data_IF_986560226292
#
_entry.id   IF_986560226292
#
_cell.length_a   1.000
_cell.length_b   1.000
_cell.length_c   1.000
_cell.angle_alpha   90.00
_cell.angle_beta   90.00
_cell.angle_gamma   90.00
#
_symmetry.space_group_name_H-M   'P 1'
#
loop_
_entity.id
_entity.type
_entity.pdbx_description
1 polymer ?
#
# COMPACT_ATOMS: atom_id res chain seq x y z
N UNK A 1 41.36 -23.32 28.21
CA UNK A 1 41.14 -22.74 26.91
C UNK A 1 40.44 -23.60 26.30
N UNK A 2 39.63 -22.80 25.38
CA UNK A 2 38.63 -23.54 24.65
C UNK A 2 37.41 -22.94 24.84
N UNK A 3 36.85 -21.67 25.04
CA UNK A 3 35.14 -21.65 25.35
C UNK A 3 34.63 -21.62 23.86
N UNK A 4 33.84 -21.95 23.86
CA UNK A 4 32.71 -22.67 22.92
C UNK A 4 31.89 -21.47 22.65
N UNK A 5 31.93 -21.17 21.40
CA UNK A 5 31.24 -20.04 20.93
C UNK A 5 29.88 -20.60 20.30
N UNK A 6 29.16 -20.70 21.31
CA UNK A 6 27.40 -21.02 21.16
C UNK A 6 27.07 -20.15 20.45
N UNK A 7 26.80 -20.15 19.13
CA UNK A 7 25.75 -19.79 18.04
C UNK A 7 24.37 -19.95 18.78
N UNK A 8 24.21 -18.75 19.34
CA UNK A 8 22.64 -18.55 19.74
C UNK A 8 21.81 -18.40 18.33
N UNK A 9 21.05 -19.42 17.80
CA UNK A 9 20.45 -18.93 16.81
C UNK A 9 19.19 -17.40 16.53
N UNK A 10 19.65 -16.89 15.03
CA UNK A 10 18.85 -15.33 15.21
C UNK A 10 17.61 -15.78 15.67
N UNK A 11 16.82 -15.71 16.31
CA UNK A 11 15.60 -15.65 16.85
C UNK A 11 15.04 -14.51 15.77
N UNK A 12 14.56 -14.97 15.26
CA UNK A 12 13.65 -13.55 14.13
C UNK A 12 12.94 -13.24 15.07
N UNK A 13 12.73 -12.38 15.75
CA UNK A 13 11.91 -11.33 16.21
C UNK A 13 10.91 -11.02 15.26
N UNK A 14 9.46 -11.79 15.60
CA UNK A 14 8.30 -11.69 15.28
C UNK A 14 7.96 -10.01 15.40
N UNK A 15 7.52 -8.97 13.97
CA UNK A 15 7.43 -7.24 14.67
C UNK A 15 5.64 -7.93 15.38
N UNK A 16 6.01 -6.49 16.12
CA UNK A 16 4.68 -6.23 16.86
C UNK A 16 3.78 -5.71 15.58
N UNK A 17 2.57 -5.41 16.44
CA UNK A 17 1.68 -5.37 15.79
C UNK A 17 0.94 -3.37 15.95
N UNK A 18 1.18 -3.05 14.57
CA UNK A 18 0.75 -1.70 15.07
C UNK A 18 -0.48 -1.25 15.35
N UNK A 19 -0.83 0.38 15.84
CA UNK A 19 -2.19 0.60 16.04
C UNK A 19 -3.10 0.72 14.14
N UNK A 20 -4.17 0.60 15.11
CA UNK A 20 -5.02 0.52 13.37
C UNK A 20 -5.54 1.79 12.31
N UNK A 21 -4.29 2.23 12.15
CA UNK A 21 -4.25 3.27 11.09
C UNK A 21 -3.29 3.10 10.23
N UNK A 22 -3.49 3.94 8.93
CA UNK A 22 -2.48 3.70 7.88
C UNK A 22 -1.53 5.00 7.64
N UNK A 23 -2.34 6.35 7.74
CA UNK A 23 -1.45 7.59 7.55
C UNK A 23 -0.26 7.42 8.44
N UNK A 24 0.58 8.26 8.21
CA UNK A 24 1.78 9.05 9.00
C UNK A 24 1.22 10.40 9.47
N UNK A 25 0.68 10.61 8.46
CA UNK A 25 0.31 12.31 8.75
C UNK A 25 -0.89 12.50 9.82
N UNK A 26 -1.76 11.29 10.32
CA UNK A 26 -1.98 11.35 11.94
C UNK A 26 -1.24 12.05 12.91
N UNK A 27 -0.06 11.48 13.12
CA UNK A 27 0.78 11.64 13.97
C UNK A 27 0.52 13.64 13.71
N UNK A 28 1.07 14.02 12.55
CA UNK A 28 0.90 15.42 12.62
C UNK A 28 0.06 16.27 12.86
N UNK A 29 -0.82 16.01 12.44
CA UNK A 29 -1.96 16.76 13.13
C UNK A 29 -2.62 16.61 14.53
N UNK A 30 -2.17 15.13 14.63
CA UNK A 30 -2.60 14.99 16.69
C UNK A 30 -1.32 16.03 16.82
N UNK A 31 0.26 16.21 16.63
CA UNK A 31 0.74 16.78 17.34
C UNK A 31 0.49 18.45 16.96
N UNK A 32 -0.08 18.76 16.38
CA UNK A 32 -0.41 19.84 15.89
C UNK A 32 -1.64 20.59 16.85
N UNK A 33 -2.35 19.71 16.69
CA UNK A 33 -3.62 20.03 18.31
C UNK A 33 -2.70 19.98 19.57
N UNK A 34 -2.10 19.41 19.96
CA UNK A 34 -1.43 19.20 21.26
C UNK A 34 -0.93 20.23 21.27
N UNK A 35 -0.05 21.18 20.16
CA UNK A 35 0.58 22.52 20.40
C UNK A 35 -0.41 23.26 20.66
N UNK A 36 -1.82 23.40 20.13
CA UNK A 36 -2.70 24.26 20.33
C UNK A 36 -3.47 24.53 21.66
N UNK A 37 -3.31 23.43 22.27
CA UNK A 37 -4.21 22.97 23.38
C UNK A 37 -3.69 21.51 24.56
N UNK A 38 -4.27 21.25 25.59
CA UNK A 38 -3.52 20.31 26.51
C UNK A 38 -4.91 19.61 26.61
N UNK A 39 -5.75 20.05 26.63
CA UNK A 39 -7.40 19.24 27.08
C UNK A 39 -7.74 18.37 26.13
N UNK A 40 -8.08 17.00 25.90
CA UNK A 40 -8.30 16.00 25.24
C UNK A 40 -9.19 16.08 23.91
N UNK A 41 -10.58 17.02 24.83
CA UNK A 41 -11.41 17.28 23.36
C UNK A 41 -11.31 18.56 22.28
N UNK A 42 -10.82 19.37 22.79
CA UNK A 42 -10.11 20.62 22.40
C UNK A 42 -9.06 20.12 20.70
N UNK A 43 -8.15 19.15 21.09
CA UNK A 43 -7.45 18.42 20.43
C UNK A 43 -8.01 17.55 19.44
N UNK A 44 -9.26 16.93 20.10
CA UNK A 44 -9.65 15.96 19.37
C UNK A 44 -10.83 16.82 17.86
N UNK A 45 -11.34 18.06 18.40
CA UNK A 45 -11.98 18.74 17.49
C UNK A 45 -10.82 19.50 16.59
N UNK A 46 -10.00 19.95 17.01
CA UNK A 46 -8.21 20.10 16.32
C UNK A 46 -8.47 19.51 15.08
N UNK A 47 -8.05 17.97 15.73
CA UNK A 47 -7.24 16.79 14.86
C UNK A 47 -8.44 16.41 13.81
N UNK A 48 -9.79 16.44 13.82
CA UNK A 48 -11.10 16.52 13.14
C UNK A 48 -10.92 17.46 12.00
N UNK A 49 -10.62 18.64 12.23
CA UNK A 49 -10.62 20.10 11.64
C UNK A 49 -9.41 19.95 10.56
N UNK A 50 -8.74 19.55 10.88
CA UNK A 50 -7.81 18.83 9.99
C UNK A 50 -7.53 17.58 9.30
N UNK A 51 -7.76 16.62 9.86
CA UNK A 51 -8.74 15.11 8.95
C UNK A 51 -9.14 15.61 8.08
N UNK A 52 -10.23 16.52 8.03
CA UNK A 52 -10.83 16.99 6.77
C UNK A 52 -10.30 17.55 5.95
N UNK A 53 -8.99 18.89 6.51
CA UNK A 53 -8.46 19.48 5.18
C UNK A 53 -7.40 18.57 4.71
N UNK A 54 -7.21 17.51 5.26
CA UNK A 54 -5.95 16.73 4.55
C UNK A 54 -6.68 15.20 3.68
N UNK A 55 -7.89 15.42 4.03
CA UNK A 55 -8.90 13.96 3.39
C UNK A 55 -7.94 12.96 4.08
N UNK A 56 -7.91 12.88 5.10
CA UNK A 56 -7.51 11.61 5.78
C UNK A 56 -8.33 10.82 5.79
N UNK A 57 -8.24 9.25 5.53
CA UNK A 57 -9.07 8.12 5.46
C UNK A 57 -10.41 8.63 4.53
N UNK A 58 -9.94 9.81 3.67
CA UNK A 58 -11.71 9.91 2.88
C UNK A 58 -11.25 9.91 1.24
N UNK A 59 -11.86 9.57 -0.06
CA UNK A 59 -11.71 9.04 -1.02
C UNK A 59 -11.61 11.23 -1.25
N UNK A 60 -10.33 11.29 -1.91
CA UNK A 60 -9.86 13.22 -2.21
C UNK A 60 -10.67 13.53 -3.15
N UNK A 61 -11.53 12.54 -3.78
CA UNK A 61 -12.85 12.55 -4.66
C UNK A 61 -14.08 12.99 -4.62
N UNK A 62 -14.37 12.95 -2.80
CA UNK A 62 -15.84 12.59 -2.38
C UNK A 62 -15.99 14.42 -2.88
N UNK A 63 -17.04 15.30 -3.35
CA UNK A 63 -17.36 16.64 -2.81
C UNK A 63 -17.49 16.83 -1.89
N UNK A 64 -17.38 17.40 -1.34
CA UNK A 64 -17.47 18.64 0.05
C UNK A 64 -18.97 19.02 -1.03
N UNK A 65 -20.26 18.28 -0.46
CA UNK A 65 -21.59 18.71 -0.55
C UNK A 65 -21.32 19.38 1.14
N UNK A 66 -21.24 20.63 1.31
CA UNK A 66 -21.56 21.81 2.13
C UNK A 66 -22.70 20.81 2.67
N UNK A 67 -22.86 20.09 4.24
CA UNK A 67 -23.91 19.79 5.07
C UNK A 67 -24.69 18.49 4.94
N UNK A 68 -23.43 17.72 5.09
CA UNK A 68 -23.36 16.15 5.84
C UNK A 68 -23.44 16.29 7.51
N UNK A 69 -24.05 16.55 8.23
CA UNK A 69 -23.80 16.52 9.66
C UNK A 69 -23.18 15.10 9.68
N UNK A 70 -21.88 14.54 10.10
CA UNK A 70 -21.33 13.50 10.70
C UNK A 70 -22.22 12.13 11.39
N UNK A 71 -22.74 11.40 11.07
CA UNK A 71 -23.44 10.60 11.30
C UNK A 71 -23.01 10.12 12.94
N UNK A 72 -23.12 9.80 14.03
CA UNK A 72 -22.84 9.38 15.42
C UNK A 72 -21.60 8.18 15.04
N UNK A 73 -22.32 7.37 14.48
CA UNK A 73 -21.13 5.98 14.04
C UNK A 73 -20.13 6.27 13.02
N UNK A 74 -19.97 7.82 12.70
CA UNK A 74 -18.93 8.68 12.06
C UNK A 74 -18.25 8.82 13.27
N UNK A 75 -18.35 9.34 13.74
CA UNK A 75 -17.65 10.48 15.39
C UNK A 75 -17.64 9.07 15.85
N UNK A 76 -17.78 8.14 16.43
CA UNK A 76 -17.12 7.12 16.87
C UNK A 76 -15.81 6.16 16.32
N UNK A 77 -15.93 6.53 14.95
CA UNK A 77 -14.86 6.21 14.68
C UNK A 77 -14.04 6.99 14.14
N UNK A 78 -13.58 8.15 14.24
CA UNK A 78 -12.78 8.87 14.40
C UNK A 78 -12.43 9.10 16.02
N UNK A 79 -13.35 9.19 16.99
CA UNK A 79 -12.72 9.05 17.60
C UNK A 79 -11.95 7.89 18.36
N UNK A 80 -12.21 6.25 17.45
CA UNK A 80 -11.49 5.64 18.07
C UNK A 80 -9.91 5.51 17.43
N UNK A 81 -10.20 6.40 16.07
CA UNK A 81 -9.01 6.80 15.21
C UNK A 81 -7.90 7.48 15.98
N UNK A 82 -8.56 8.51 16.36
CA UNK A 82 -7.86 9.60 17.81
C UNK A 82 -7.34 8.81 18.59
N UNK A 83 -8.04 8.06 19.70
CA UNK A 83 -7.09 7.06 20.81
C UNK A 83 -6.20 6.34 20.09
N UNK A 84 -6.32 5.65 19.18
CA UNK A 84 -5.50 4.79 18.65
C UNK A 84 -4.26 5.48 18.22
N UNK A 85 -3.95 6.78 17.62
CA UNK A 85 -3.23 7.71 17.78
C UNK A 85 -2.03 8.42 19.00
N UNK A 86 -3.47 8.77 19.44
CA UNK A 86 -2.59 9.13 21.13
C UNK A 86 -2.30 8.36 21.47
N UNK A 87 -2.66 7.05 21.51
CA UNK A 87 -1.68 5.91 22.01
C UNK A 87 -0.19 5.36 21.27
N UNK A 88 -0.55 5.52 20.01
CA UNK A 88 0.64 5.06 19.36
C UNK A 88 2.08 6.23 20.03
N UNK A 89 0.92 7.49 19.47
CA UNK A 89 2.21 8.57 19.57
C UNK A 89 2.87 8.90 21.09
N UNK A 90 2.21 8.17 21.99
CA UNK A 90 2.79 7.97 23.69
C UNK A 90 4.09 7.23 23.95
N UNK A 91 3.28 5.94 22.83
CA UNK A 91 4.31 4.62 23.05
C UNK A 91 5.59 4.95 22.17
N UNK A 92 5.62 6.28 21.12
CA UNK A 92 6.92 6.64 20.41
C UNK A 92 7.54 7.90 21.39
N UNK A 93 7.12 8.30 22.39
CA UNK A 93 7.34 8.96 23.35
C UNK A 93 7.34 10.88 22.42
N UNK A 94 6.02 10.25 21.87
CA UNK A 94 5.98 12.30 20.85
C UNK A 94 4.96 12.98 22.10
N UNK A 95 3.94 12.52 22.84
CA UNK A 95 3.24 13.02 23.95
C UNK A 95 3.50 12.52 25.34
N UNK A 96 3.05 13.06 26.06
CA UNK A 96 2.33 12.52 27.62
C UNK A 96 1.57 12.87 27.61
N UNK A 97 1.22 11.66 29.33
CA UNK A 97 -0.46 12.17 29.39
C UNK A 97 -0.49 12.37 31.29
N UNK A 98 -0.49 13.24 31.59
CA UNK A 98 -0.16 14.16 32.60
C UNK A 98 -1.81 14.21 33.26
N UNK A 99 -2.36 13.66 34.52
CA UNK A 99 -3.80 14.52 34.91
C UNK A 99 -4.51 14.33 34.07
N UNK A 100 -4.66 13.67 33.15
CA UNK A 100 -5.46 13.56 32.04
C UNK A 100 -5.34 14.99 30.77
N UNK A 101 -3.92 15.61 31.02
CA UNK A 101 -3.87 16.63 30.43
C UNK A 101 -2.98 15.99 29.03
N UNK A 102 -2.81 16.46 27.57
CA UNK A 102 -1.90 15.77 26.94
C UNK A 102 -0.73 16.91 26.83
N UNK A 103 0.16 16.37 26.46
CA UNK A 103 1.43 17.50 26.17
C UNK A 103 2.55 17.47 25.37
N UNK A 104 3.23 18.18 24.40
CA UNK A 104 4.20 17.57 23.62
C UNK A 104 5.24 17.09 24.43
N UNK A 105 6.22 16.18 24.32
CA UNK A 105 7.22 15.93 24.83
C UNK A 105 8.81 16.89 23.88
N UNK A 106 9.79 16.55 24.10
CA UNK A 106 10.90 16.92 23.32
C UNK A 106 11.22 16.32 21.93
N UNK A 107 10.70 15.05 21.79
CA UNK A 107 10.90 14.06 20.44
C UNK A 107 9.44 14.68 19.70
N UNK A 108 8.18 14.89 20.74
CA UNK A 108 7.43 15.76 19.42
C UNK A 108 7.21 16.85 18.90
N UNK A 109 8.11 17.79 19.90
CA UNK A 109 8.37 19.14 19.53
C UNK A 109 9.41 18.93 18.09
N UNK A 110 9.79 18.37 18.20
CA UNK A 110 11.13 17.89 16.96
C UNK A 110 10.35 16.94 15.73
N UNK A 111 9.39 16.59 16.14
CA UNK A 111 8.83 15.67 15.39
C UNK A 111 7.84 17.08 14.31
N UNK A 112 7.17 17.66 15.48
CA UNK A 112 5.99 18.81 14.60
C UNK A 112 7.19 19.72 14.19
N UNK A 113 8.14 20.30 14.05
CA UNK A 113 9.16 20.93 13.80
C UNK A 113 9.84 20.46 12.35
N UNK A 114 10.55 19.26 12.35
CA UNK A 114 11.02 18.46 11.22
C UNK A 114 9.49 18.86 9.73
N UNK A 115 8.45 18.74 10.12
CA UNK A 115 7.33 18.63 9.62
C UNK A 115 7.11 20.30 8.36
N UNK A 116 7.28 21.16 9.76
CA UNK A 116 6.88 22.43 9.26
C UNK A 116 7.77 22.97 8.43
N UNK A 117 8.88 22.60 8.65
CA UNK A 117 9.93 22.84 8.19
C UNK A 117 11.07 22.30 7.03
N UNK A 118 10.81 20.87 6.98
CA UNK A 118 11.16 20.02 5.95
C UNK A 118 10.18 19.61 4.98
N UNK A 119 9.19 19.35 5.56
CA UNK A 119 7.81 18.55 4.93
C UNK A 119 7.75 17.08 5.36
N UNK A 120 6.65 16.34 4.56
CA UNK A 120 5.93 15.52 4.61
C UNK A 120 7.21 13.92 4.64
N UNK A 121 8.24 14.45 3.87
CA UNK A 121 9.19 13.00 3.84
C UNK A 121 9.83 12.88 4.98
N UNK A 122 11.02 14.06 5.05
CA UNK A 122 12.11 13.94 6.11
C UNK A 122 10.93 13.81 7.91
N UNK A 123 9.40 14.34 7.81
CA UNK A 123 9.10 13.74 8.95
C UNK A 123 8.53 12.02 9.24
N UNK A 124 8.21 11.50 8.23
CA UNK A 124 8.15 10.04 7.81
C UNK A 124 9.75 9.31 8.07
N UNK A 125 10.33 9.67 7.49
CA UNK A 125 11.61 9.20 8.11
C UNK A 125 12.46 9.50 9.52
N UNK A 126 11.92 10.13 9.81
CA UNK A 126 11.86 10.57 11.53
C UNK A 126 11.15 9.24 12.14
N UNK A 127 9.40 9.73 11.57
CA UNK A 127 8.58 8.55 12.09
C UNK A 127 9.17 6.83 11.96
N UNK A 128 9.89 6.66 10.85
CA UNK A 128 10.49 5.40 10.28
C UNK A 128 11.32 4.80 11.74
N UNK A 129 12.63 5.60 12.02
CA UNK A 129 13.13 5.56 12.84
C UNK A 129 12.63 5.19 14.51
N UNK A 130 11.05 5.94 15.03
CA UNK A 130 10.81 5.55 16.27
C UNK A 130 10.11 4.21 15.99
N UNK A 131 9.14 3.78 15.06
CA UNK A 131 8.32 2.62 14.14
C UNK A 131 9.41 1.10 14.28
N UNK A 132 11.07 1.34 13.63
CA UNK A 132 11.67 0.34 13.49
C UNK A 132 12.48 0.00 14.55
N UNK A 133 12.74 0.46 15.75
CA UNK A 133 13.09 0.34 17.32
C UNK A 133 11.81 -0.23 17.83
N UNK A 134 10.44 0.33 18.25
CA UNK A 134 9.75 -0.03 18.77
C UNK A 134 9.43 -1.25 18.57
N UNK A 135 9.23 -1.32 17.22
CA UNK A 135 8.25 -2.59 17.03
C UNK A 135 9.22 -3.98 16.85
N UNK A 136 10.24 -3.73 16.77
CA UNK A 136 11.09 -5.26 16.90
C UNK A 136 11.63 -4.93 14.97
N UNK A 137 11.78 -4.10 14.46
CA UNK A 137 12.75 -3.90 13.38
C UNK A 137 11.35 -4.66 11.91
N UNK A 138 10.11 -3.96 12.60
CA UNK A 138 8.69 -4.23 11.06
C UNK A 138 9.39 -4.18 9.93
N UNK A 139 9.84 -2.98 9.36
CA UNK A 139 10.48 -3.01 7.82
C UNK A 139 11.80 -4.02 7.74
N UNK A 140 12.35 -3.86 8.34
CA UNK A 140 13.64 -4.99 8.09
C UNK A 140 12.43 -6.11 7.67
N UNK A 141 11.74 -6.91 8.59
CA UNK A 141 11.00 -7.95 8.05
C UNK A 141 10.08 -7.99 7.31
N UNK A 142 9.71 -6.70 6.83
CA UNK A 142 9.08 -6.72 5.41
C UNK A 142 9.72 -7.21 4.04
N UNK A 143 11.09 -6.40 4.59
CA UNK A 143 11.53 -6.00 3.46
C UNK A 143 12.13 -7.92 2.86
N UNK A 144 12.92 -8.38 4.04
CA UNK A 144 13.55 -9.76 3.87
C UNK A 144 13.03 -10.62 3.57
N UNK A 145 11.52 -10.78 4.13
CA UNK A 145 10.50 -11.45 3.56
C UNK A 145 10.01 -11.24 2.10
N UNK A 146 9.70 -10.04 1.45
CA UNK A 146 10.13 -9.81 0.42
C UNK A 146 11.13 -10.31 -0.77
N UNK A 147 12.01 -10.72 0.05
CA UNK A 147 13.97 -10.97 -1.02
C UNK A 147 13.47 -12.83 -0.83
N UNK A 148 12.79 -13.16 0.43
CA UNK A 148 13.25 -14.18 0.86
C UNK A 148 12.19 -15.12 -0.13
N UNK A 149 10.89 -14.61 -0.35
CA UNK A 149 9.86 -15.25 -0.96
C UNK A 149 10.20 -15.37 -3.01
N UNK A 150 10.67 -13.79 -3.06
CA UNK A 150 10.85 -13.87 -4.99
C UNK A 150 12.22 -13.21 -5.02
N UNK A 151 13.41 -13.62 -5.04
CA UNK A 151 14.42 -13.03 -5.14
C UNK A 151 14.59 -12.52 -6.54
N UNK A 152 14.14 -13.91 -7.58
CA UNK A 152 14.47 -13.64 -8.60
C UNK A 152 13.49 -12.44 -9.59
N UNK A 153 12.35 -12.20 -8.73
CA UNK A 153 11.65 -10.59 -9.08
C UNK A 153 11.58 -10.14 -8.13
N UNK A 154 12.75 -9.91 -7.82
CA UNK A 154 12.80 -8.60 -6.92
C UNK A 154 11.98 -8.23 -5.93
N UNK A 155 11.84 -9.22 -5.05
CA UNK A 155 10.78 -9.44 -4.03
C UNK A 155 9.64 -9.32 -4.07
N UNK A 156 9.33 -9.22 -5.63
CA UNK A 156 7.59 -9.08 -5.94
C UNK A 156 6.69 -10.50 -5.16
N UNK A 157 5.78 -9.80 -4.49
CA UNK A 157 4.52 -10.55 -3.73
C UNK A 157 3.68 -10.04 -4.52
N UNK A 158 2.61 -10.62 -4.85
CA UNK A 158 0.92 -11.24 -4.91
C UNK A 158 0.27 -11.28 -4.45
N UNK A 159 -1.12 -10.82 -4.32
CA UNK A 159 -2.20 -10.96 -3.67
C UNK A 159 -3.41 -10.88 -4.33
N UNK A 160 -3.72 -12.57 -5.31
CA UNK A 160 -4.64 -12.15 -6.33
C UNK A 160 -6.07 -12.48 -5.76
N UNK A 161 -6.84 -11.52 -6.39
CA UNK A 161 -8.54 -11.16 -5.68
C UNK A 161 -9.01 -11.32 -6.81
N UNK A 162 -10.13 -12.07 -7.20
CA UNK A 162 -10.68 -12.33 -8.54
C UNK A 162 -12.21 -12.47 -7.93
N UNK A 163 -13.28 -11.26 -8.84
CA UNK A 163 -13.99 -11.67 -8.37
C UNK A 163 -15.07 -12.96 -9.91
N UNK A 164 -16.92 -13.65 -9.41
CA UNK A 164 -16.74 -14.66 -10.53
C UNK A 164 -17.25 -13.95 -11.98
N UNK A 165 -17.30 -12.42 -11.81
CA UNK A 165 -17.57 -11.95 -13.13
C UNK A 165 -15.88 -11.50 -13.85
N UNK A 166 -14.44 -11.38 -12.90
CA UNK A 166 -13.40 -11.27 -13.69
C UNK A 166 -12.91 -12.89 -14.37
N UNK A 167 -13.40 -13.47 -14.07
CA UNK A 167 -13.26 -15.11 -14.11
C UNK A 167 -14.25 -15.60 -15.26
N UNK A 168 -14.99 -14.56 -16.15
CA UNK A 168 -16.25 -14.95 -16.49
C UNK A 168 -17.18 -15.72 -16.57
N UNK A 169 -17.63 -15.33 -15.28
CA UNK A 169 -18.89 -16.29 -14.86
C UNK A 169 -19.68 -15.41 -14.51
N UNK A 170 -20.86 -15.45 -14.70
CA UNK A 170 -22.19 -14.24 -14.75
C UNK A 170 -22.61 -14.85 -13.29
N UNK A 171 -22.99 -13.66 -12.72
CA UNK A 171 -23.74 -14.42 -11.23
C UNK A 171 -25.50 -15.25 -11.23
N UNK A 172 -25.74 -14.37 -12.47
CA UNK A 172 -26.58 -15.12 -12.16
C UNK A 172 -27.29 -16.74 -12.88
N UNK A 173 -26.13 -16.89 -12.88
CA UNK A 173 -25.54 -18.83 -13.73
C UNK A 173 -25.57 -19.48 -12.05
N UNK A 174 -25.21 -18.29 -11.12
CA UNK A 174 -24.74 -19.32 -9.67
C UNK A 174 -26.12 -19.95 -9.22
N UNK A 175 -26.90 -21.02 -9.51
CA UNK A 175 -28.13 -21.22 -8.94
C UNK A 175 -28.06 -22.41 -7.91
N UNK A 176 -27.02 -23.52 -8.10
CA UNK A 176 -26.39 -24.32 -6.55
C UNK A 176 -24.83 -24.65 -6.51
N UNK A 177 -25.37 -25.44 -5.45
CA UNK A 177 -23.80 -25.35 -4.79
C UNK A 177 -22.83 -25.81 -5.87
N UNK A 178 -22.94 -26.69 -7.40
CA UNK A 178 -21.80 -26.99 -7.91
C UNK A 178 -21.66 -25.93 -8.49
N UNK A 179 -22.36 -24.95 -9.05
CA UNK A 179 -21.59 -23.50 -9.70
C UNK A 179 -20.94 -23.15 -8.62
N UNK A 180 -21.21 -22.50 -7.43
CA UNK A 180 -20.09 -22.48 -6.77
C UNK A 180 -19.17 -22.80 -6.59
N UNK A 181 -19.03 -24.01 -6.44
CA UNK A 181 -17.26 -24.97 -6.38
C UNK A 181 -16.50 -25.18 -7.60
N UNK A 182 -17.53 -24.91 -8.98
CA UNK A 182 -17.01 -24.77 -10.23
C UNK A 182 -16.27 -23.38 -10.19
N UNK A 183 -17.21 -22.16 -9.69
CA UNK A 183 -16.41 -21.17 -9.40
C UNK A 183 -14.69 -21.05 -8.92
N UNK A 184 -15.21 -21.93 -7.50
CA UNK A 184 -14.05 -22.17 -6.72
C UNK A 184 -13.01 -22.57 -7.41
N UNK A 185 -13.05 -23.65 -8.15
CA UNK A 185 -12.13 -24.41 -9.23
C UNK A 185 -11.51 -23.37 -10.39
N UNK A 186 -12.72 -22.59 -10.62
CA UNK A 186 -12.06 -21.40 -12.05
C UNK A 186 -11.29 -20.86 -11.27
N UNK A 187 -11.39 -19.93 -9.65
CA UNK A 187 -10.79 -19.12 -8.65
C UNK A 187 -9.02 -19.83 -8.75
N UNK A 188 -9.00 -21.16 -8.28
CA UNK A 188 -7.98 -21.81 -7.61
C UNK A 188 -7.10 -22.37 -9.16
N UNK A 189 -7.36 -22.69 -10.39
CA UNK A 189 -6.28 -22.53 -11.19
C UNK A 189 -5.97 -21.64 -11.95
N UNK A 190 -6.82 -19.73 -11.85
CA UNK A 190 -6.34 -18.98 -11.93
C UNK A 190 -5.03 -18.40 -11.13
N UNK A 191 -4.87 -19.08 -9.79
CA UNK A 191 -4.31 -18.33 -9.03
C UNK A 191 -3.08 -18.97 -9.47
N UNK A 192 -3.35 -20.17 -9.58
CA UNK A 192 -1.86 -21.42 -9.45
C UNK A 192 -1.21 -20.78 -11.01
N UNK A 193 -2.06 -20.28 -12.03
CA UNK A 193 -1.15 -19.36 -13.35
C UNK A 193 -0.57 -18.27 -12.62
N UNK A 194 -1.22 -17.57 -12.08
CA UNK A 194 -0.61 -15.86 -11.18
C UNK A 194 0.62 -16.77 -10.97
N UNK A 195 0.49 -17.48 -9.80
CA UNK A 195 1.88 -17.72 -9.11
C UNK A 195 2.91 -18.35 -9.82
N UNK A 196 2.16 -19.28 -10.94
CA UNK A 196 3.65 -19.31 -12.05
C UNK A 196 4.10 -18.32 -12.69
N UNK A 197 3.31 -17.95 -12.85
CA UNK A 197 3.75 -16.78 -13.87
C UNK A 197 4.17 -15.76 -13.18
N UNK A 198 4.01 -15.10 -12.16
CA UNK A 198 4.77 -13.77 -11.24
C UNK A 198 5.65 -14.05 -10.11
N UNK A 199 5.50 -15.42 -9.52
CA UNK A 199 6.29 -15.88 -8.35
C UNK A 199 7.36 -16.95 -9.48
N UNK A 200 7.37 -17.58 -10.10
CA UNK A 200 7.89 -18.87 -11.13
C UNK A 200 7.62 -20.01 -10.06
N UNK A 201 6.76 -20.20 -9.42
CA UNK A 201 6.42 -21.43 -8.45
C UNK A 201 5.31 -22.52 -9.15
N UNK A 202 5.58 -23.40 -9.63
CA UNK A 202 4.55 -24.23 -9.32
C UNK A 202 3.96 -25.22 -8.86
N UNK A 203 2.61 -24.60 -7.88
CA UNK A 203 1.87 -25.46 -7.01
C UNK A 203 0.64 -25.88 -7.21
N UNK A 204 0.44 -26.63 -6.63
CA UNK A 204 -0.68 -27.33 -6.93
C UNK A 204 -2.04 -26.85 -5.45
N UNK A 205 -3.36 -26.10 -5.74
CA UNK A 205 -3.65 -25.39 -4.55
C UNK A 205 -5.32 -26.26 -4.09
N UNK A 206 -5.34 -27.28 -4.89
CA UNK A 206 -6.28 -28.71 -4.76
C UNK A 206 -6.89 -29.01 -3.43
N UNK A 207 -5.70 -29.00 -2.89
CA UNK A 207 -6.13 -29.66 -1.07
C UNK A 207 -6.35 -28.41 -0.32
N UNK A 208 -5.99 -27.07 -0.63
CA UNK A 208 -6.51 -25.70 -0.10
C UNK A 208 -7.82 -25.25 -0.57
N UNK A 209 -8.14 -25.05 -2.08
CA UNK A 209 -9.20 -25.03 -2.62
C UNK A 209 -10.38 -26.12 -1.76
N UNK A 210 -10.07 -27.42 -2.00
CA UNK A 210 -11.22 -28.42 -0.95
C UNK A 210 -11.03 -27.79 0.81
N UNK A 211 -10.55 -27.51 1.35
CA UNK A 211 -10.43 -26.93 2.59
C UNK A 211 -10.88 -25.74 2.48
N UNK A 212 -11.20 -25.03 1.83
CA UNK A 212 -11.62 -23.53 1.36
C UNK A 212 -13.40 -24.22 1.25
N UNK A 213 -13.87 -25.38 0.57
CA UNK A 213 -15.33 -25.84 0.12
C UNK A 213 -15.52 -26.33 1.54
N UNK A 214 -15.18 -26.87 1.76
CA UNK A 214 -15.41 -27.51 3.29
C UNK A 214 -16.32 -26.41 4.52
N UNK A 215 -14.79 -25.91 4.64
CA UNK A 215 -14.93 -24.57 5.49
C UNK A 215 -16.38 -23.77 5.72
N UNK A 216 -16.75 -23.36 4.18
CA UNK A 216 -17.80 -22.47 3.86
C UNK A 216 -19.33 -23.84 3.83
N UNK A 217 -18.88 -25.11 3.70
CA UNK A 217 -20.16 -25.56 3.90
C UNK A 217 -20.28 -26.01 5.05
N UNK A 218 -19.42 -26.28 6.36
CA UNK A 218 -19.31 -26.38 7.88
C UNK A 218 -19.84 -25.07 8.56
N UNK A 219 -20.00 -23.43 7.82
CA UNK A 219 -20.42 -22.33 8.36
C UNK A 219 -21.40 -22.32 7.79
N UNK A 220 -22.47 -23.26 7.14
CA UNK A 220 -23.66 -23.73 6.74
C UNK A 220 -23.67 -22.41 5.33
N UNK A 221 -22.99 -21.94 4.79
CA UNK A 221 -22.79 -21.04 3.60
C UNK A 221 -23.28 -21.79 2.34
N UNK A 222 -22.95 -23.04 2.29
CA UNK A 222 -22.99 -23.30 0.99
C UNK A 222 -23.08 -24.51 1.58
N UNK A 223 -24.58 -25.40 0.60
CA UNK A 223 -24.83 -26.70 1.36
C UNK A 223 -23.75 -27.79 0.01
N UNK A 224 -23.69 -28.90 1.31
CA UNK A 224 -23.14 -30.29 0.83
C UNK A 224 -23.52 -31.00 -0.78
N UNK A 225 -24.63 -30.87 -0.93
CA UNK A 225 -25.11 -31.67 -1.91
C UNK A 225 -24.88 -30.83 -3.29
N UNK A 226 -24.62 -30.86 -4.23
CA UNK A 226 -24.28 -30.23 -5.96
C UNK A 226 -25.43 -30.32 -6.10
N UNK A 227 -26.66 -31.11 -6.46
CA UNK A 227 -27.94 -30.25 -7.15
C UNK A 227 -28.22 -29.44 -6.15
N UNK A 228 -28.30 -29.25 -4.79
CA UNK A 228 -28.95 -28.43 -4.13
C UNK A 228 -29.12 -26.81 -4.15
N UNK A 229 -30.40 -26.50 -4.58
CA UNK A 229 -30.41 -24.75 -4.73
C UNK A 229 -29.37 -23.89 -3.73
N UNK A 230 -28.73 -22.99 -4.61
CA UNK A 230 -27.70 -22.01 -3.16
C UNK A 230 -28.73 -21.18 -3.01
N UNK A 231 -28.63 -20.37 -2.00
CA UNK A 231 -29.00 -19.04 -1.62
C UNK A 231 -28.43 -17.76 -2.09
N UNK A 232 -28.88 -17.43 -2.87
CA UNK A 232 -28.21 -15.92 -3.13
C UNK A 232 -27.69 -14.94 -2.14
N UNK A 233 -28.70 -14.54 -1.11
CA UNK A 233 -28.83 -13.78 0.09
C UNK A 233 -27.00 -14.17 0.78
N UNK A 234 -26.66 -15.86 0.45
CA UNK A 234 -25.11 -15.48 1.21
C UNK A 234 -23.74 -15.32 0.30
N UNK A 235 -24.33 -15.36 -0.65
CA UNK A 235 -23.26 -14.79 -2.15
C UNK A 235 -22.27 -14.19 -1.65
N UNK A 236 -22.29 -12.72 -1.13
CA UNK A 236 -21.64 -11.59 -0.55
C UNK A 236 -20.30 -12.04 0.45
N UNK A 237 -21.01 -12.70 1.56
CA UNK A 237 -20.79 -13.57 2.13
C UNK A 237 -19.50 -14.54 2.41
N UNK A 238 -20.23 -15.88 1.01
CA UNK A 238 -19.11 -16.37 0.33
C UNK A 238 -18.04 -15.99 0.03
N UNK A 239 -18.17 -14.77 -1.04
CA UNK A 239 -16.85 -13.99 -1.61
C UNK A 239 -16.19 -13.56 -0.87
N UNK A 240 -16.34 -13.13 0.40
CA UNK A 240 -15.34 -12.55 1.46
C UNK A 240 -14.97 -13.31 2.40
N UNK A 241 -15.40 -14.79 2.70
CA UNK A 241 -14.87 -15.62 3.22
C UNK A 241 -13.86 -16.49 2.15
N UNK A 242 -13.79 -16.80 1.57
CA UNK A 242 -13.01 -17.14 0.19
C UNK A 242 -11.98 -15.86 -0.32
N UNK A 243 -12.22 -14.86 -0.02
CA UNK A 243 -11.14 -13.87 -0.33
C UNK A 243 -10.12 -13.76 1.03
N UNK A 244 -10.64 -13.70 1.77
CA UNK A 244 -9.69 -13.66 3.43
C UNK A 244 -9.38 -15.08 3.49
N UNK A 245 -9.70 -16.11 3.25
CA UNK A 245 -9.38 -17.49 3.23
C UNK A 245 -7.66 -17.43 2.41
N UNK A 246 -8.18 -17.15 1.16
CA UNK A 246 -6.79 -16.76 0.31
C UNK A 246 -5.61 -15.96 0.78
N UNK A 247 -6.25 -14.26 0.71
CA UNK A 247 -5.21 -13.48 1.29
C UNK A 247 -4.57 -14.39 2.55
N UNK A 248 -4.97 -14.92 3.44
CA UNK A 248 -4.13 -15.89 4.62
C UNK A 248 -3.55 -16.87 4.15
N UNK A 249 -4.00 -17.57 3.36
CA UNK A 249 -2.98 -18.57 2.45
C UNK A 249 -1.82 -18.05 1.89
N UNK A 250 -2.11 -16.77 1.02
CA UNK A 250 -0.69 -16.16 0.55
C UNK A 250 0.18 -15.52 1.68
N UNK A 251 -0.72 -14.75 2.44
CA UNK A 251 0.46 -14.34 3.85
C UNK A 251 1.09 -15.47 4.97
N UNK A 252 0.34 -16.84 5.13
CA UNK A 252 0.65 -16.99 5.91
C UNK A 252 1.52 -18.39 5.71
N UNK A 253 1.22 -18.93 4.21
CA UNK A 253 1.62 -20.17 4.11
C UNK A 253 2.49 -20.12 3.13
N UNK A 254 2.10 -19.66 2.09
CA UNK A 254 3.02 -19.18 0.95
C UNK A 254 4.09 -18.55 0.87
N UNK A 255 3.98 -17.68 1.81
CA UNK A 255 5.12 -16.83 2.20
C UNK A 255 5.67 -16.41 3.42
N UNK A 256 5.16 -17.54 4.68
CA UNK A 256 5.11 -17.82 5.53
C UNK A 256 5.40 -16.48 6.69
N UNK A 257 5.08 -15.35 5.80
CA UNK A 257 5.17 -14.09 6.97
C UNK A 257 4.06 -14.36 7.82
N UNK A 258 4.54 -14.22 9.76
CA UNK A 258 4.32 -14.53 10.79
C UNK A 258 3.26 -13.61 11.72
N UNK A 259 3.18 -12.47 10.93
CA UNK A 259 2.19 -11.38 11.12
C UNK A 259 0.65 -11.52 10.66
N UNK A 260 -0.22 -11.12 11.51
CA UNK A 260 -1.46 -10.77 10.91
C UNK A 260 -2.04 -10.12 9.55
N UNK A 261 -2.74 -10.38 8.72
CA UNK A 261 -3.08 -9.71 7.11
C UNK A 261 -3.22 -7.98 7.67
N UNK A 262 -4.29 -7.85 8.98
CA UNK A 262 -4.32 -6.72 9.29
C UNK A 262 -3.24 -5.87 9.31
N UNK A 263 -1.94 -6.49 10.11
CA UNK A 263 -0.49 -5.57 10.84
C UNK A 263 0.23 -5.56 9.40
N UNK A 264 0.35 -6.98 8.80
CA UNK A 264 0.92 -6.75 7.11
C UNK A 264 -0.09 -5.12 6.60
N UNK A 265 -0.73 -5.17 6.11
CA UNK A 265 -1.38 -4.05 5.45
C UNK A 265 -1.39 -2.51 5.87
N UNK A 266 -1.20 -2.84 7.23
CA UNK A 266 -0.94 -1.39 8.42
C UNK A 266 0.87 -1.19 7.92
N UNK A 267 1.65 -2.23 7.98
CA UNK A 267 3.30 -1.61 8.21
C UNK A 267 3.16 -1.76 6.80
N UNK A 268 2.78 -2.58 5.63
CA UNK A 268 2.98 -2.19 4.17
C UNK A 268 2.49 -0.35 3.62
N UNK A 269 1.73 -0.10 3.89
CA UNK A 269 0.59 1.43 3.60
C UNK A 269 2.03 2.27 4.03
N UNK A 270 2.93 1.64 5.75
CA UNK A 270 3.74 3.08 5.84
C UNK A 270 4.88 2.96 5.40
N UNK A 271 5.24 1.84 4.97
CA UNK A 271 6.59 1.55 4.25
C UNK A 271 6.24 2.34 3.22
N UNK A 272 4.86 2.03 2.58
CA UNK A 272 4.91 2.90 1.42
C UNK A 272 4.93 4.35 1.23
N UNK A 273 4.64 4.92 2.11
CA UNK A 273 4.77 6.40 2.61
C UNK A 273 6.23 7.31 2.89
N UNK A 274 7.25 5.91 3.61
CA UNK A 274 8.49 6.40 3.77
C UNK A 274 9.32 5.62 2.28
N UNK A 275 8.83 4.97 1.39
CA UNK A 275 9.22 5.17 0.25
C UNK A 275 10.26 3.41 0.23
N UNK A 276 10.21 2.71 1.04
CA UNK A 276 10.48 1.17 1.45
C UNK A 276 9.99 0.14 -0.02
N UNK A 277 9.00 0.41 0.09
CA UNK A 277 8.00 -0.79 -0.42
C UNK A 277 7.37 0.17 -1.46
N UNK A 278 6.88 -0.39 -2.58
CA UNK A 278 5.49 0.01 -2.91
C UNK A 278 4.50 -1.03 -2.73
N UNK A 279 3.21 -0.70 -2.55
CA UNK A 279 1.80 -1.74 -2.58
C UNK A 279 0.86 -0.75 -3.84
N UNK A 280 0.12 -1.71 -4.71
CA UNK A 280 -0.79 -1.10 -5.13
C UNK A 280 -1.63 -2.68 -5.56
N UNK A 281 -2.93 -2.14 -5.80
CA UNK A 281 -3.83 -3.20 -6.68
C UNK A 281 -3.93 -2.79 -8.08
N UNK A 282 -3.13 -1.79 -8.84
CA UNK A 282 -3.69 -1.39 -10.22
C UNK A 282 -1.72 -1.97 -10.50
N UNK A 283 -1.67 -3.45 -10.55
CA UNK A 283 -0.60 -3.92 -11.44
C UNK A 283 -0.59 -3.62 -12.69
N UNK A 284 0.87 -3.42 -13.29
CA UNK A 284 0.72 -3.02 -14.51
C UNK A 284 0.27 -3.78 -16.38
N UNK A 285 0.02 -5.50 -15.23
CA UNK A 285 -0.27 -6.76 -15.81
C UNK A 285 -1.71 -6.32 -16.04
N UNK A 286 -2.47 -6.44 -16.92
CA UNK A 286 -3.73 -5.82 -17.53
C UNK A 286 -4.46 -7.36 -17.06
N UNK A 287 -3.74 -8.42 -17.31
CA UNK A 287 -4.36 -9.97 -16.72
C UNK A 287 -4.81 -9.97 -15.40
N UNK A 288 -3.63 -9.55 -14.42
CA UNK A 288 -4.05 -10.03 -13.30
C UNK A 288 -5.16 -9.16 -12.14
N UNK A 289 -5.59 -9.42 -11.26
CA UNK A 289 -6.20 -8.68 -10.53
C UNK A 289 -6.53 -8.97 -8.87
N UNK A 290 -5.73 -7.88 -8.32
CA UNK A 290 -5.77 -8.05 -7.00
C UNK A 290 -4.34 -7.20 -6.52
N UNK A 291 -3.68 -7.45 -5.66
CA UNK A 291 -2.95 -6.55 -5.25
C UNK A 291 -1.53 -6.72 -5.18
N UNK A 292 -0.61 -6.05 -5.78
CA UNK A 292 1.01 -6.45 -5.40
C UNK A 292 1.94 -5.84 -4.58
N UNK A 293 2.96 -6.33 -3.72
CA UNK A 293 3.98 -5.48 -2.98
C UNK A 293 5.57 -5.39 -3.41
N UNK A 294 6.30 -5.19 -3.75
CA UNK A 294 7.75 -5.21 -4.03
C UNK A 294 8.77 -4.17 -3.34
N UNK A 295 9.75 -4.28 -3.03
CA UNK A 295 10.45 -3.66 -2.83
C UNK A 295 11.07 -1.97 -3.43
N UNK A 296 11.37 -0.77 -2.69
CA UNK A 296 12.19 0.02 -3.19
C UNK A 296 13.64 0.38 -2.50
N UNK A 297 13.42 -0.96 -1.63
CA UNK A 297 14.76 -0.33 -0.95
C UNK A 297 15.49 -1.93 -1.15
N UNK A 298 16.72 -2.00 -0.44
CA UNK A 298 17.46 -3.39 0.16
C UNK A 298 18.28 -3.42 1.57
N UNK A 299 17.95 -4.58 1.88
CA UNK A 299 18.92 -4.70 2.87
C UNK A 299 20.54 -5.63 2.84
N UNK A 300 21.90 -4.69 2.64
CA UNK A 300 22.96 -5.14 2.67
C UNK A 300 24.22 -4.39 3.19
N UNK A 301 25.22 -5.14 3.50
CA UNK A 301 26.54 -4.65 4.42
C UNK A 301 26.95 -3.40 3.78
N UNK A 302 26.93 -3.04 2.14
CA UNK A 302 27.57 -2.64 1.45
C UNK A 302 26.84 -2.41 0.39
N UNK A 303 26.32 -0.94 -0.34
CA UNK A 303 26.02 -0.66 -1.64
C UNK A 303 27.17 -0.26 -2.75
N UNK A 304 27.20 -1.02 -4.33
CA UNK A 304 28.16 -0.04 -4.72
C UNK A 304 27.63 1.23 -6.18
N UNK A 305 25.72 1.11 -5.40
CA UNK A 305 25.05 1.76 -6.58
C UNK A 305 25.13 3.31 -6.05
N UNK A 306 25.20 4.23 -6.83
CA UNK A 306 24.83 5.36 -6.71
C UNK A 306 23.43 5.78 -6.61
N UNK A 307 22.43 5.06 -7.02
CA UNK A 307 20.86 4.81 -7.05
C UNK A 307 21.00 4.61 -5.57
N UNK A 308 21.10 4.16 -4.79
CA UNK A 308 21.15 3.35 -3.54
C UNK A 308 21.46 4.17 -2.64
N UNK A 309 20.70 5.00 -1.63
CA UNK A 309 21.18 5.98 -0.20
C UNK A 309 21.10 5.25 0.87
N UNK A 310 22.22 5.29 2.00
CA UNK A 310 22.15 4.78 2.98
C UNK A 310 20.94 5.78 3.76
N UNK A 311 20.12 4.37 4.27
CA UNK A 311 19.18 5.64 5.32
C UNK A 311 18.73 4.83 6.47
N UNK A 312 19.13 4.04 7.24
CA UNK A 312 19.42 3.35 8.76
C UNK A 312 20.10 2.42 8.42
N UNK A 313 21.55 1.94 9.44
CA UNK A 313 21.92 1.06 9.93
C UNK A 313 21.46 0.17 11.36
N UNK A 314 21.67 -0.99 11.00
CA UNK A 314 20.80 -2.34 11.74
C UNK A 314 22.11 -2.47 13.05
N UNK A 315 21.63 -2.70 14.02
CA UNK A 315 22.63 -2.82 15.08
C UNK A 315 23.64 -4.22 15.12
N UNK A 316 23.09 -5.34 13.79
CA UNK A 316 24.11 -5.88 13.23
C UNK A 316 24.90 -5.75 11.94
N UNK A 317 25.21 -4.04 12.46
CA UNK A 317 25.62 -3.76 10.99
C UNK A 317 25.76 -4.16 9.32
N UNK A 318 24.36 -4.36 9.49
CA UNK A 318 23.49 -4.27 7.83
C UNK A 318 22.52 -2.85 7.89
N UNK A 319 22.87 -2.73 6.86
CA UNK A 319 22.46 -0.98 6.36
C UNK A 319 21.20 -1.11 5.69
N UNK A 320 20.23 -0.88 5.79
CA UNK A 320 18.87 -0.34 5.24
C UNK A 320 19.64 1.26 3.90
N UNK A 321 19.19 0.75 2.59
CA UNK A 321 19.44 1.82 1.68
C UNK A 321 17.98 1.58 0.61
N UNK A 322 17.94 2.83 0.31
CA UNK A 322 16.50 3.30 -0.49
C UNK A 322 16.80 3.65 -1.73
N UNK A 323 15.98 3.31 -3.08
CA UNK A 323 16.96 3.59 -4.28
C UNK A 323 15.99 4.14 -4.21
N UNK A 324 16.81 5.57 -4.50
CA UNK A 324 16.66 7.01 -5.05
C UNK A 324 17.76 7.10 -5.79
N UNK A 325 17.41 7.08 -7.26
CA UNK A 325 18.21 8.09 -8.39
C UNK A 325 17.74 9.37 -8.47
N UNK A 326 19.01 9.96 -9.00
CA UNK A 326 18.92 11.02 -9.10
C UNK A 326 18.75 11.68 -10.19
N UNK A 327 18.18 12.46 -10.27
CA UNK A 327 17.20 13.70 -11.17
C UNK A 327 19.08 14.18 -12.26
N UNK A 328 19.78 14.34 -11.27
CA UNK A 328 20.80 15.39 -11.72
C UNK A 328 21.84 14.32 -12.92
N UNK A 329 21.87 13.02 -12.65
CA UNK A 329 22.18 11.75 -13.57
C UNK A 329 21.53 11.73 -14.91
N UNK A 330 22.30 12.11 -16.00
CA UNK A 330 21.73 12.14 -17.39
C UNK A 330 20.63 11.12 -17.68
N UNK A 331 21.46 9.54 -17.16
CA UNK A 331 20.81 8.41 -17.38
C UNK A 331 19.86 8.07 -16.53
N UNK A 332 19.41 8.40 -15.69
CA UNK A 332 18.16 8.61 -15.03
C UNK A 332 17.23 9.54 -16.02
N UNK A 333 17.21 10.52 -16.26
CA UNK A 333 16.87 11.47 -17.08
C UNK A 333 16.34 10.65 -18.23
N UNK A 334 16.98 10.07 -18.82
CA UNK A 334 16.82 9.18 -19.74
C UNK A 334 16.17 7.58 -20.05
N UNK A 335 16.09 7.25 -18.89
CA UNK A 335 15.24 5.99 -18.22
C UNK A 335 13.89 6.18 -17.76
N UNK A 336 13.88 7.58 -17.00
CA UNK A 336 12.25 8.01 -17.03
C UNK A 336 11.63 8.61 -18.02
N UNK A 337 12.40 9.07 -18.82
CA UNK A 337 11.77 9.62 -20.37
C UNK A 337 11.16 8.14 -20.73
N UNK A 338 12.06 7.18 -21.02
CA UNK A 338 11.81 5.88 -21.88
C UNK A 338 10.52 5.48 -21.45
N UNK A 339 10.90 5.15 -19.58
CA UNK A 339 10.01 4.70 -19.13
C UNK A 339 8.08 5.47 -18.58
N UNK A 340 8.31 6.41 -18.75
CA UNK A 340 7.38 6.81 -18.90
C UNK A 340 6.40 7.23 -20.44
N UNK A 341 7.22 7.51 -21.77
CA UNK A 341 6.69 7.15 -22.77
C UNK A 341 6.10 5.95 -22.90
N UNK A 342 6.94 4.77 -22.81
CA UNK A 342 6.45 2.95 -22.89
C UNK A 342 5.14 3.06 -21.91
N UNK A 343 5.14 3.53 -20.69
CA UNK A 343 4.00 3.34 -19.68
C UNK A 343 2.34 4.27 -20.42
N UNK A 344 2.69 5.39 -21.15
CA UNK A 344 1.66 6.11 -21.86
C UNK A 344 1.26 5.13 -22.97
N UNK A 345 1.96 4.25 -24.04
CA UNK A 345 1.56 3.81 -24.73
C UNK A 345 1.41 2.62 -24.30
N UNK A 346 1.38 2.32 -23.09
CA UNK A 346 0.79 0.99 -22.85
C UNK A 346 -0.77 1.34 -22.35
N UNK A 347 -0.76 2.11 -22.23
CA UNK A 347 -2.13 2.79 -21.14
C UNK A 347 -3.14 3.31 -22.85
N UNK A 348 -2.09 3.90 -23.33
CA UNK A 348 -3.20 4.62 -24.89
C UNK A 348 -3.49 3.28 -25.09
N UNK A 349 -2.63 2.31 -25.30
CA UNK A 349 -3.42 1.33 -25.93
C UNK A 349 -4.16 0.37 -26.07
N UNK A 350 -4.52 -0.13 -24.78
CA UNK A 350 -5.53 -0.20 -23.62
C UNK A 350 -6.95 0.71 -23.62
N UNK A 351 -6.72 1.76 -23.77
CA UNK A 351 -7.45 2.88 -23.70
C UNK A 351 -8.28 3.49 -24.68
N UNK A 352 -7.97 3.07 -25.84
CA UNK A 352 -7.61 3.04 -27.82
C UNK A 352 -8.28 4.80 -27.85
N UNK A 353 -7.46 5.94 -26.46
CA UNK A 353 -7.66 7.49 -26.29
C UNK A 353 -6.06 7.69 -26.63
N UNK A 354 -6.04 9.52 -26.76
CA UNK A 354 -4.88 9.82 -26.81
C UNK A 354 -4.70 10.73 -25.32
N UNK A 355 -5.38 10.87 -24.57
CA UNK A 355 -5.67 11.38 -23.56
C UNK A 355 -5.38 9.75 -22.12
N UNK A 356 -5.03 9.58 -21.63
CA UNK A 356 -4.87 8.62 -21.06
C UNK A 356 -4.70 9.12 -19.29
N UNK A 357 -5.16 7.85 -18.52
CA UNK A 357 -4.93 8.42 -17.43
C UNK A 357 -3.64 8.46 -16.51
N UNK A 358 -3.43 9.48 -16.28
CA UNK A 358 -2.19 9.71 -15.27
C UNK A 358 -1.46 8.87 -14.13
N UNK A 359 -2.70 8.08 -13.41
CA UNK A 359 -2.45 7.65 -11.94
C UNK A 359 -2.07 5.90 -12.90
N UNK A 360 -2.39 6.05 -13.91
CA UNK A 360 -2.26 4.35 -14.63
C UNK A 360 -0.86 4.68 -15.24
N UNK A 361 -0.06 5.34 -15.93
CA UNK A 361 0.84 5.95 -15.96
C UNK A 361 2.05 5.67 -14.96
N UNK A 362 1.58 6.52 -14.00
CA UNK A 362 2.17 6.62 -12.58
C UNK A 362 2.04 5.08 -12.00
N UNK A 363 1.87 4.28 -12.15
CA UNK A 363 2.27 2.59 -11.47
C UNK A 363 2.84 1.97 -12.09
N UNK A 364 3.05 2.13 -14.03
CA UNK A 364 3.81 1.66 -14.51
C UNK A 364 5.04 2.05 -14.62
N UNK A 365 5.56 3.65 -14.48
CA UNK A 365 6.82 3.79 -14.38
C UNK A 365 7.30 3.92 -13.05
N UNK A 366 6.42 3.30 -11.93
CA UNK A 366 7.31 3.27 -10.60
C UNK A 366 7.29 2.16 -10.43
N UNK A 367 6.84 0.72 -11.26
CA UNK A 367 6.96 -0.76 -10.80
C UNK A 367 8.41 -0.67 -12.26
N UNK A 368 8.35 -0.15 -13.10
CA UNK A 368 9.40 -0.63 -13.85
C UNK A 368 10.83 0.25 -13.18
N UNK A 369 10.85 1.52 -12.89
CA UNK A 369 12.15 2.11 -12.32
C UNK A 369 12.46 1.76 -10.78
N UNK A 370 11.35 1.09 -10.57
CA UNK A 370 11.19 0.98 -8.63
C UNK A 370 11.47 2.14 -8.32
N UNK A 371 10.48 3.29 -8.16
CA UNK A 371 11.14 4.71 -7.47
C UNK A 371 9.62 4.53 -6.64
N UNK A 372 9.48 5.46 -5.40
CA UNK A 372 8.59 5.74 -4.96
C UNK A 372 7.49 7.11 -5.35
N UNK A 373 6.16 7.01 -5.03
CA UNK A 373 5.39 8.02 -5.92
C UNK A 373 5.89 9.31 -5.85
N UNK A 374 6.06 9.73 -4.53
CA UNK A 374 6.94 11.20 -4.69
C UNK A 374 7.87 11.58 -5.32
N UNK A 375 8.57 10.42 -6.03
CA UNK A 375 9.94 10.40 -6.61
C UNK A 375 9.79 10.57 -7.97
N UNK A 376 8.44 9.98 -8.47
CA UNK A 376 7.98 10.11 -9.83
C UNK A 376 7.13 11.48 -10.01
N UNK A 377 6.24 12.25 -9.05
CA UNK A 377 5.86 13.16 -8.97
C UNK A 377 7.14 14.24 -9.31
N UNK A 378 8.01 14.45 -8.41
CA UNK A 378 9.43 15.29 -8.39
C UNK A 378 9.72 15.03 -10.30
N UNK A 379 9.89 14.25 -10.52
CA UNK A 379 10.59 13.53 -11.87
C UNK A 379 9.68 14.19 -13.18
N UNK A 380 8.42 13.74 -12.90
CA UNK A 380 7.11 14.40 -13.90
C UNK A 380 7.76 15.93 -13.82
N UNK A 381 7.67 16.49 -12.95
CA UNK A 381 7.50 18.19 -13.00
C UNK A 381 8.54 18.34 -13.07
N UNK A 382 9.91 17.89 -13.30
CA UNK A 382 10.90 18.18 -13.61
C UNK A 382 11.15 18.01 -15.44
N UNK A 383 10.16 16.92 -15.64
CA UNK A 383 10.54 16.47 -17.16
C UNK A 383 9.26 17.36 -17.90
N UNK A 384 8.44 17.71 -17.24
CA UNK A 384 7.38 18.98 -17.68
C UNK A 384 7.61 19.94 -18.29
N UNK A 385 8.79 20.57 -17.06
CA UNK A 385 9.20 21.88 -17.31
C UNK A 385 11.03 21.76 -18.15
N UNK A 386 11.58 20.97 -18.24
CA UNK A 386 12.62 20.81 -19.40
C UNK A 386 12.23 20.77 -20.56
N UNK A 387 12.46 21.52 -21.35
CA UNK A 387 12.12 21.88 -22.96
C UNK A 387 13.35 21.05 -23.94
N UNK A 388 14.61 20.63 -23.02
CA UNK A 388 15.82 20.07 -23.97
C UNK A 388 15.44 18.65 -23.84
N UNK A 389 14.55 17.70 -23.06
CA UNK A 389 14.22 16.50 -23.24
C UNK A 389 13.25 16.25 -24.97
N UNK A 390 13.69 15.36 -25.14
CA UNK A 390 12.94 15.33 -26.28
C UNK A 390 11.58 14.40 -26.29
N UNK A 391 11.08 15.11 -25.29
CA UNK A 391 9.31 14.50 -25.29
C UNK A 391 8.78 15.91 -24.46
N UNK A 392 7.25 15.79 -25.46
CA UNK A 392 6.42 16.68 -25.32
C UNK A 392 5.71 16.31 -24.37
N UNK A 393 4.91 16.80 -23.02
CA UNK A 393 3.89 16.37 -21.89
C UNK A 393 3.38 17.40 -22.16
N UNK A 394 1.43 17.15 -22.30
CA UNK A 394 0.36 17.60 -22.21
C UNK A 394 -0.36 17.17 -20.74
N UNK A 395 -0.71 18.02 -19.40
CA UNK A 395 -1.33 17.18 -18.64
C UNK A 395 -2.76 17.81 -18.18
N UNK A 396 -3.74 17.57 -18.31
CA UNK A 396 -4.66 18.36 -17.85
C UNK A 396 -5.75 17.60 -16.50
N UNK A 397 -6.31 18.92 -15.73
CA UNK A 397 -7.37 18.19 -14.55
C UNK A 397 -8.41 17.40 -14.91
N UNK A 398 -8.95 17.80 -16.22
CA UNK A 398 -10.59 16.97 -16.54
C UNK A 398 -10.44 15.31 -16.04
N UNK A 399 -11.45 14.96 -16.23
CA UNK A 399 -11.13 13.29 -15.69
C UNK A 399 -12.23 12.52 -16.94
N UNK A 400 -11.43 11.46 -17.06
CA UNK A 400 -11.79 10.86 -18.62
C UNK A 400 -13.53 10.24 -18.13
N UNK A 401 -14.30 9.79 -19.53
CA UNK A 401 -15.27 9.78 -18.84
C UNK A 401 -15.55 8.60 -18.34
N UNK A 402 -14.75 7.34 -18.34
CA UNK A 402 -14.52 6.11 -17.76
C UNK A 402 -14.61 6.30 -16.02
N UNK A 403 -14.07 7.39 -15.65
CA UNK A 403 -13.68 7.38 -14.00
C UNK A 403 -15.01 8.39 -13.37
N UNK A 404 -15.68 8.52 -14.26
CA UNK A 404 -17.12 9.34 -13.77
C UNK A 404 -17.66 8.03 -13.25
N UNK A 405 -18.02 6.82 -13.82
CA UNK A 405 -18.52 5.91 -13.13
C UNK A 405 -18.43 4.60 -11.99
N UNK A 406 -16.66 4.91 -11.52
CA UNK A 406 -16.48 3.75 -10.76
C UNK A 406 -15.55 4.73 -9.24
N UNK A 407 -17.23 5.02 -8.40
CA UNK A 407 -17.04 5.58 -7.04
C UNK A 407 -15.87 4.98 -6.33
N UNK A 408 -15.39 3.43 -7.00
CA UNK A 408 -14.86 2.76 -5.35
C UNK A 408 -13.32 2.46 -4.94
N UNK A 409 -12.76 2.97 -6.60
CA UNK A 409 -11.48 2.45 -6.99
C UNK A 409 -10.47 3.77 -7.17
N UNK A 410 -10.96 5.54 -6.91
CA UNK A 410 -10.81 6.61 -7.19
C UNK A 410 -9.18 6.80 -7.06
N UNK A 411 -7.94 7.01 -7.82
CA UNK A 411 -6.86 6.86 -7.43
C UNK A 411 -6.34 8.27 -6.91
N UNK A 412 -5.46 8.55 -6.10
CA UNK A 412 -5.11 10.16 -6.00
C UNK A 412 -4.86 10.55 -7.75
N UNK A 413 -5.24 11.80 -7.25
CA UNK A 413 -4.28 12.66 -8.46
C UNK A 413 -2.89 13.04 -8.42
N UNK A 414 -2.21 12.94 -9.65
CA UNK A 414 -0.84 13.17 -9.61
C UNK A 414 -0.20 14.66 -9.83
N UNK A 415 0.18 15.03 -8.65
CA UNK A 415 0.79 16.50 -8.30
C UNK A 415 1.89 16.91 -9.32
N UNK A 416 1.68 17.94 -10.05
CA UNK A 416 2.84 18.92 -11.14
C UNK A 416 2.51 19.86 -10.42
N UNK A 417 4.06 20.31 -10.58
CA UNK A 417 4.32 22.03 -10.45
C UNK A 417 2.87 22.43 -9.00
N UNK A 418 2.62 22.30 -8.21
CA UNK A 418 2.00 22.58 -6.53
C UNK A 418 0.43 22.14 -7.17
N UNK A 419 -0.31 21.50 -8.66
CA UNK A 419 -1.72 21.25 -9.02
C UNK A 419 -1.65 20.02 -9.29
N UNK A 420 -2.57 19.25 -8.75
CA UNK A 420 -3.24 17.89 -9.30
C UNK A 420 -3.64 18.15 -10.42
N UNK A 421 -3.69 17.02 -11.70
CA UNK A 421 -2.94 16.42 -12.63
C UNK A 421 -3.48 14.83 -12.72
N UNK A 422 -4.69 14.32 -13.78
CA UNK A 422 -5.48 12.79 -13.94
C UNK A 422 -5.47 12.87 -15.06
N UNK A 423 -4.95 13.59 -16.15
CA UNK A 423 -5.01 13.25 -17.69
C UNK A 423 -3.12 13.74 -18.10
N UNK A 424 -2.78 12.28 -19.21
CA UNK A 424 -1.34 12.95 -19.41
C UNK A 424 -1.47 12.85 -21.23
N UNK A 425 -1.00 13.21 -22.21
CA UNK A 425 -0.77 12.54 -23.32
C UNK A 425 1.22 13.29 -23.20
N UNK A 426 1.43 12.14 -24.25
CA UNK A 426 2.75 12.07 -24.76
C UNK A 426 2.93 12.09 -26.20
N UNK A 427 4.35 13.71 -26.48
CA UNK A 427 4.23 13.12 -28.07
C UNK A 427 6.01 13.10 -27.69
N UNK A 428 6.55 12.30 -28.74
CA UNK A 428 8.16 12.23 -28.66
C UNK A 428 8.72 12.92 -29.57
N UNK A 429 9.42 13.90 -29.79
CA UNK A 429 9.60 15.83 -30.76
C UNK A 429 10.88 15.09 -31.66
#
# INVERSE_FOLDING_TARGET
MISHLTHTPKTTRIPQAPRKFYFLEYFYILLKGVSTSNQAEKIFDYFLELKHQYRLGESKYKKLTEDSHESTNQMARYRYTFDQVVSEATDYKLISINNGEIELTSEGRDALQIYETKGTIEFNHYLFQLMEEKHHEPFRYLIETCYKVNAKKSGLLIFPIYSAYRLGIERDSLKASKDIKKYFQTLQNRIEEDISKHLGKNISLKKENNDLIQKIAEEGLLPTSDSQAFDPKKYNTILRRSRDFWLKYFLQTLYEYQISLDSFEIWAYRAKQIGLLHITEFYPDPSFYGKVVYPLSVIKTVSKSESFQMFYEYRDASKLYLHQPSWKNENTQEEFVQSLHQAYLDVRQLAKTYFVSLPNVKERVCYAMKIPEYLFDQFLSQAYNNKRLRISISLEVDKLPDETKVMYLRREPVMVDGKYRNIIAIDLA
#
